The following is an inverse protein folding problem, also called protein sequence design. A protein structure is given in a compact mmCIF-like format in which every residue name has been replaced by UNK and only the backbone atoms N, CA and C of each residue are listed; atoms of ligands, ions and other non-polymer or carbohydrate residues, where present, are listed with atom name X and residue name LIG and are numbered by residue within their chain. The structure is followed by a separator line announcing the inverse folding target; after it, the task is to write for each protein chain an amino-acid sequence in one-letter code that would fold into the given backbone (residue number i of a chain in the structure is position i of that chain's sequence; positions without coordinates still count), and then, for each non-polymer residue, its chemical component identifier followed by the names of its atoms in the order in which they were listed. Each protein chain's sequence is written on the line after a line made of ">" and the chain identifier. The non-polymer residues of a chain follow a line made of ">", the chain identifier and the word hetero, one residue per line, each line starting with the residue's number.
data_IF_756279352191
#
_entry.id   IF_756279352191
#
_cell.length_a   1.000
_cell.length_b   1.000
_cell.length_c   1.000
_cell.angle_alpha   90.00
_cell.angle_beta   90.00
_cell.angle_gamma   90.00
#
_symmetry.space_group_name_H-M   'P 1'
#
loop_
_entity.id
_entity.type
_entity.pdbx_description
1 polymer ?
#
# COMPACT_ATOMS: atom_id res chain seq x y z
N UNK A 1 -2.57 -9.07 20.75
CA UNK A 1 -0.93 -9.68 21.10
C UNK A 1 -0.65 -9.04 22.22
N UNK A 2 0.22 -10.21 22.92
CA UNK A 2 1.03 -9.96 23.84
C UNK A 2 -0.22 -8.70 24.97
N UNK A 3 -0.78 -9.02 25.25
CA UNK A 3 -1.84 -8.15 26.10
C UNK A 3 -2.23 -6.91 25.58
N UNK A 4 -2.35 -6.47 23.89
CA UNK A 4 -2.28 -5.01 23.44
C UNK A 4 -3.28 -5.48 22.20
N UNK A 5 -4.71 -4.93 21.78
CA UNK A 5 -4.82 -4.71 20.79
C UNK A 5 -4.90 -4.02 19.79
N UNK A 6 -5.16 -4.42 19.06
CA UNK A 6 -4.51 -2.98 17.90
C UNK A 6 -5.25 -3.26 16.26
N UNK A 7 -5.40 -2.28 16.12
CA UNK A 7 -6.27 -1.70 14.54
C UNK A 7 -4.66 -2.79 13.77
N UNK A 8 -5.84 -3.22 12.77
CA UNK A 8 -5.49 -3.92 11.44
C UNK A 8 -5.06 -3.15 10.59
N UNK A 9 -5.58 -2.07 10.29
CA UNK A 9 -5.05 -1.32 9.26
C UNK A 9 -3.64 -0.68 9.85
N UNK A 10 -3.42 -0.16 11.17
CA UNK A 10 -1.94 0.13 11.84
C UNK A 10 -0.78 -0.93 12.08
N UNK A 11 -1.43 -2.39 12.70
CA UNK A 11 -0.62 -3.15 13.30
C UNK A 11 0.44 -3.51 12.20
N UNK A 12 1.82 -3.65 12.22
CA UNK A 12 2.91 -3.90 12.08
C UNK A 12 4.36 -5.12 12.42
N UNK A 13 4.46 -6.18 11.85
CA UNK A 13 5.15 -6.42 12.27
C UNK A 13 6.92 -6.00 12.70
N UNK A 14 7.42 -5.60 13.65
CA UNK A 14 8.17 -4.53 14.10
C UNK A 14 9.49 -4.74 13.81
N UNK A 15 9.55 -6.81 14.37
CA UNK A 15 10.98 -7.26 14.72
C UNK A 15 10.88 -8.38 14.43
N UNK A 16 11.86 -9.67 14.34
CA UNK A 16 11.90 -11.36 13.64
C UNK A 16 11.46 -11.47 14.72
N UNK A 17 12.19 -11.48 16.18
CA UNK A 17 12.38 -12.27 16.61
C UNK A 17 11.87 -11.94 18.20
N UNK A 18 11.79 -10.43 18.62
CA UNK A 18 11.06 -10.29 19.86
C UNK A 18 9.87 -10.66 20.12
N UNK A 19 9.33 -11.13 21.18
CA UNK A 19 7.52 -11.29 21.30
C UNK A 19 6.97 -10.22 21.25
N UNK A 20 7.66 -8.71 21.98
CA UNK A 20 6.53 -7.51 21.83
C UNK A 20 6.91 -7.10 20.42
N UNK A 21 6.33 -7.77 18.88
CA UNK A 21 6.93 -7.02 17.75
C UNK A 21 5.51 -6.89 16.98
N UNK A 22 4.59 -6.62 17.14
CA UNK A 22 3.65 -5.93 16.49
C UNK A 22 2.98 -4.45 17.08
N UNK A 23 3.32 -3.70 16.65
CA UNK A 23 2.80 -2.42 16.60
C UNK A 23 2.34 -1.58 16.06
N UNK A 24 1.23 -0.60 16.55
CA UNK A 24 0.71 0.09 15.32
C UNK A 24 0.94 1.60 15.18
N UNK A 25 2.61 1.95 15.15
CA UNK A 25 3.08 3.14 15.25
C UNK A 25 2.30 4.27 15.61
N UNK A 26 2.01 5.60 14.93
CA UNK A 26 1.51 6.22 15.14
C UNK A 26 0.31 6.77 15.82
N UNK A 27 -0.73 5.71 15.17
CA UNK A 27 -2.29 5.71 15.79
C UNK A 27 -1.94 4.69 17.18
N UNK A 28 -1.28 4.32 17.77
CA UNK A 28 -1.05 3.58 18.85
C UNK A 28 -2.33 2.35 19.22
N UNK A 29 -2.45 1.77 19.61
CA UNK A 29 -3.00 0.19 20.13
C UNK A 29 -4.46 0.73 20.53
N UNK A 30 -5.31 -0.03 20.40
CA UNK A 30 -6.81 0.46 20.31
C UNK A 30 -7.11 0.20 22.32
N UNK A 31 -6.36 -1.08 22.41
CA UNK A 31 -7.03 -1.30 24.13
C UNK A 31 -5.61 -1.95 24.96
N UNK A 32 -5.72 -2.74 25.70
CA UNK A 32 -5.18 -3.53 26.19
C UNK A 32 -6.19 -4.85 26.88
N UNK A 33 -4.91 -5.46 26.95
CA UNK A 33 -6.16 -6.68 28.09
C UNK A 33 -5.00 -7.09 29.64
N UNK A 34 -5.99 -6.76 30.45
CA UNK A 34 -5.73 -6.90 32.19
C UNK A 34 -6.54 -7.55 33.06
N UNK A 35 -5.79 -8.85 33.31
CA UNK A 35 -6.76 -9.83 34.28
C UNK A 35 -7.71 -10.45 33.28
N UNK A 36 -7.62 -10.54 32.19
CA UNK A 36 -8.74 -11.33 30.78
C UNK A 36 -10.14 -9.96 30.72
N UNK A 37 -9.65 -9.44 30.76
CA UNK A 37 -10.39 -8.12 30.60
C UNK A 37 -10.07 -7.13 29.88
N UNK A 38 -11.00 -6.78 28.55
CA UNK A 38 -10.92 -5.84 27.73
C UNK A 38 -11.01 -4.23 28.26
N UNK A 39 -10.16 -3.90 28.17
CA UNK A 39 -10.03 -1.89 28.16
C UNK A 39 -9.83 -1.29 27.11
N UNK A 40 -10.45 -1.09 26.86
CA UNK A 40 -10.26 0.22 25.04
C UNK A 40 -9.96 1.95 25.67
N UNK A 41 -8.93 2.25 24.64
CA UNK A 41 -8.78 3.86 24.90
C UNK A 41 -9.27 4.89 23.62
N UNK A 42 -8.92 4.25 22.63
CA UNK A 42 -9.71 4.84 21.34
C UNK A 42 -11.43 4.51 20.79
N UNK A 43 -11.90 5.45 19.96
CA UNK A 43 -12.52 4.93 19.60
C UNK A 43 -12.78 3.87 18.38
N UNK A 44 -13.57 2.63 18.31
CA UNK A 44 -13.34 1.74 17.64
C UNK A 44 -14.02 2.34 16.08
N UNK A 45 -14.30 3.39 15.62
CA UNK A 45 -15.11 3.59 14.65
C UNK A 45 -14.15 3.83 12.93
N UNK A 46 -12.83 3.78 13.32
CA UNK A 46 -12.29 3.48 12.10
C UNK A 46 -12.03 1.78 12.02
N UNK A 47 -13.39 1.69 11.11
CA UNK A 47 -13.64 0.11 10.28
C UNK A 47 -13.40 0.40 8.81
N UNK A 48 -12.01 0.12 8.47
CA UNK A 48 -12.14 0.10 6.90
C UNK A 48 -13.57 -0.81 6.39
N UNK A 49 -13.74 -0.22 4.98
CA UNK A 49 -14.93 -1.13 4.28
C UNK A 49 -14.90 -2.59 4.32
N UNK A 50 -15.97 -3.06 5.03
CA UNK A 50 -15.60 -4.78 5.00
C UNK A 50 -16.03 -5.47 3.76
N UNK A 51 -15.50 -6.19 2.64
CA UNK A 51 -15.58 -6.54 1.08
C UNK A 51 -16.30 -7.97 1.82
N UNK A 52 -17.27 -8.47 1.40
CA UNK A 52 -17.58 -10.19 0.92
C UNK A 52 -16.34 -10.78 1.22
N UNK A 53 -16.28 -12.34 1.12
CA UNK A 53 -15.33 -12.92 0.52
C UNK A 53 -15.47 -12.93 -0.97
N UNK A 54 -13.80 -12.99 -1.81
CA UNK A 54 -14.07 -12.88 -3.40
C UNK A 54 -14.05 -13.96 -4.01
N UNK A 55 -14.84 -14.39 -5.00
CA UNK A 55 -14.99 -15.18 -6.13
C UNK A 55 -14.37 -15.36 -7.20
N UNK A 56 -13.38 -14.54 -7.54
CA UNK A 56 -11.96 -14.67 -8.59
C UNK A 56 -10.98 -14.32 -7.38
N UNK A 57 -9.64 -15.31 -7.27
CA UNK A 57 -8.50 -15.20 -6.93
C UNK A 57 -7.35 -15.56 -7.80
N UNK A 58 -7.70 -15.69 -9.30
CA UNK A 58 -6.08 -15.95 -9.83
C UNK A 58 -5.51 -14.84 -10.22
N UNK A 59 -6.06 -13.57 -10.21
CA UNK A 59 -5.42 -12.39 -10.42
C UNK A 59 -4.00 -12.24 -9.34
N UNK A 60 -2.83 -11.92 -10.26
CA UNK A 60 -1.90 -10.86 -9.56
C UNK A 60 -1.79 -9.76 -9.70
N UNK A 61 -0.98 -9.20 -8.15
CA UNK A 61 -0.84 -8.08 -8.21
C UNK A 61 0.80 -8.53 -7.51
N UNK A 62 1.49 -7.82 -8.61
CA UNK A 62 2.89 -7.38 -8.30
C UNK A 62 3.71 -6.19 -7.71
N UNK A 63 4.27 -6.04 -6.79
CA UNK A 63 5.04 -5.59 -5.32
C UNK A 63 6.80 -5.51 -5.80
N UNK A 64 6.80 -4.08 -6.25
CA UNK A 64 8.23 -4.37 -6.98
C UNK A 64 8.91 -3.31 -5.83
N UNK A 65 9.94 -3.44 -5.06
CA UNK A 65 10.69 -2.21 -4.35
C UNK A 65 11.94 -1.61 -5.01
N UNK A 66 11.78 -0.26 -5.08
CA UNK A 66 12.69 0.55 -5.48
C UNK A 66 13.77 0.13 -4.82
N UNK A 67 14.98 0.22 -5.68
CA UNK A 67 16.41 -0.24 -4.59
C UNK A 67 17.70 0.57 -5.79
N UNK A 68 18.48 0.99 -4.92
CA UNK A 68 19.86 1.67 -5.86
C UNK A 68 19.92 0.91 -6.91
N UNK A 69 20.55 0.88 -8.45
CA UNK A 69 20.71 0.62 -9.64
C UNK A 69 19.62 -0.61 -9.93
N UNK A 70 17.83 -0.14 -9.40
CA UNK A 70 17.36 -0.84 -10.39
C UNK A 70 16.93 -0.40 -11.59
N UNK A 71 17.03 -1.45 -12.77
CA UNK A 71 16.87 -0.71 -13.98
C UNK A 71 15.05 -1.41 -14.20
N UNK A 72 14.68 -0.69 -14.95
CA UNK A 72 12.76 -1.21 -15.79
C UNK A 72 12.61 -2.56 -16.07
N UNK A 73 13.19 -3.16 -16.62
CA UNK A 73 12.89 -4.29 -17.07
C UNK A 73 12.07 -5.67 -16.54
N UNK A 74 11.84 -5.66 -15.00
CA UNK A 74 11.14 -6.28 -14.14
C UNK A 74 9.82 -5.66 -14.11
N UNK A 75 10.14 -4.07 -14.05
CA UNK A 75 8.46 -3.33 -14.20
C UNK A 75 7.82 -3.69 -15.40
N UNK A 76 8.42 -3.40 -16.80
CA UNK A 76 7.96 -3.69 -17.94
C UNK A 76 7.39 -4.91 -18.20
N UNK A 77 8.20 -5.94 -18.05
CA UNK A 77 7.56 -7.23 -17.51
C UNK A 77 6.09 -7.28 -16.83
N UNK A 78 6.38 -6.82 -15.67
CA UNK A 78 4.91 -6.75 -15.08
C UNK A 78 4.08 -5.98 -15.49
N UNK A 79 4.19 -5.18 -15.86
CA UNK A 79 3.02 -4.38 -17.14
C UNK A 79 2.35 -4.88 -18.47
N UNK A 80 3.31 -6.04 -19.17
CA UNK A 80 3.72 -6.19 -20.37
C UNK A 80 2.74 -7.69 -20.89
N UNK A 81 3.46 -8.44 -19.58
CA UNK A 81 3.33 -9.84 -19.94
C UNK A 81 1.42 -10.43 -19.25
N UNK A 82 0.94 -9.73 -19.23
CA UNK A 82 -0.84 -9.83 -19.01
C UNK A 82 -0.63 -10.76 -17.78
N UNK A 83 0.01 -11.27 -17.17
CA UNK A 83 0.13 -11.95 -16.32
C UNK A 83 -0.47 -11.05 -14.93
N UNK A 84 0.08 -9.86 -14.37
CA UNK A 84 -0.17 -9.11 -13.13
C UNK A 84 -1.70 -8.18 -13.77
N UNK A 85 -2.53 -8.11 -12.61
CA UNK A 85 -3.70 -7.50 -12.76
C UNK A 85 -3.52 -6.15 -12.22
N UNK A 86 -2.14 -5.30 -11.74
CA UNK A 86 -2.06 -4.15 -10.83
C UNK A 86 -0.98 -4.68 -10.18
N UNK A 87 -0.12 -2.86 -9.70
CA UNK A 87 1.25 -3.09 -9.01
C UNK A 87 1.28 -2.58 -8.24
N UNK A 88 2.11 -2.40 -7.45
CA UNK A 88 2.37 -1.54 -6.34
C UNK A 88 4.00 -1.28 -6.57
N UNK A 89 4.15 -0.19 -6.46
CA UNK A 89 6.02 0.57 -6.07
C UNK A 89 6.28 0.94 -4.88
N UNK A 90 6.61 0.13 -4.18
CA UNK A 90 7.74 0.55 -2.66
C UNK A 90 8.93 1.58 -3.01
N UNK A 91 8.19 2.87 -3.31
CA UNK A 91 9.35 4.04 -3.55
C UNK A 91 10.51 4.80 -2.66
N UNK A 92 11.20 5.48 -2.53
CA UNK A 92 11.85 5.83 -1.94
C UNK A 92 10.99 7.23 -1.08
N UNK A 93 11.55 7.28 0.44
CA UNK A 93 10.43 8.52 1.15
C UNK A 93 9.21 8.64 1.34
N UNK A 94 9.12 9.41 0.62
CA UNK A 94 7.61 9.96 0.69
C UNK A 94 6.71 9.13 -1.09
N UNK A 95 7.64 8.05 -1.06
CA UNK A 95 6.89 7.37 -2.46
C UNK A 95 7.06 7.98 -3.72
N UNK A 96 8.82 8.07 -4.09
CA UNK A 96 9.31 8.60 -5.52
C UNK A 96 9.96 7.52 -6.09
N UNK A 97 9.80 7.58 -7.29
CA UNK A 97 10.36 6.72 -8.08
C UNK A 97 11.54 7.40 -8.79
N UNK A 98 12.37 6.21 -9.65
CA UNK A 98 13.84 6.88 -10.65
C UNK A 98 12.49 7.61 -11.30
N UNK A 99 13.69 8.40 -12.91
CA UNK A 99 13.61 8.68 -13.66
C UNK A 99 12.61 8.03 -14.84
N UNK A 100 13.27 6.84 -14.77
CA UNK A 100 12.94 5.33 -15.91
C UNK A 100 11.68 5.07 -15.46
N UNK A 101 11.43 4.65 -14.33
CA UNK A 101 10.25 3.89 -13.42
C UNK A 101 8.94 5.41 -13.87
N UNK A 102 9.21 6.07 -13.76
CA UNK A 102 8.33 7.72 -13.51
C UNK A 102 8.41 7.12 -15.43
N UNK A 103 8.93 7.34 -16.42
CA UNK A 103 8.64 7.37 -17.55
C UNK A 103 7.29 5.88 -17.99
N UNK A 104 7.81 4.94 -17.36
CA UNK A 104 6.83 3.85 -17.28
C UNK A 104 5.79 4.04 -16.43
N UNK A 105 5.28 4.54 -15.78
CA UNK A 105 4.24 4.65 -14.93
C UNK A 105 3.44 5.90 -15.83
N UNK A 106 3.71 6.77 -16.12
CA UNK A 106 3.09 7.46 -16.90
C UNK A 106 2.87 6.62 -18.61
N UNK A 107 3.41 5.66 -18.98
CA UNK A 107 2.70 4.97 -20.00
C UNK A 107 1.68 3.63 -19.72
N UNK A 108 1.77 3.54 -18.73
CA UNK A 108 0.79 2.32 -18.10
C UNK A 108 -0.53 2.72 -17.00
N UNK A 109 -0.59 4.02 -16.19
CA UNK A 109 -0.95 4.01 -15.00
C UNK A 109 -2.69 4.00 -14.98
N UNK A 110 -2.55 4.57 -16.30
CA UNK A 110 -4.03 4.77 -17.09
C UNK A 110 -4.43 3.66 -17.70
N UNK A 111 -3.90 2.49 -17.49
CA UNK A 111 -4.40 0.70 -18.55
C UNK A 111 -4.28 -0.69 -17.00
N UNK A 112 -3.50 0.02 -16.13
CA UNK A 112 -3.34 -1.03 -14.92
C UNK A 112 -2.91 -0.26 -13.75
N UNK A 113 -3.81 -0.57 -12.53
CA UNK A 113 -3.64 0.35 -11.10
C UNK A 113 -2.31 0.29 -11.28
N UNK A 114 -1.69 0.99 -10.17
CA UNK A 114 -0.21 1.41 -10.38
C UNK A 114 -0.84 2.16 -8.53
N UNK A 115 0.20 1.55 -7.88
CA UNK A 115 -0.27 1.90 -6.23
C UNK A 115 1.25 1.96 -5.78
N UNK A 116 2.07 3.57 -5.46
CA UNK A 116 2.78 4.33 -5.13
C UNK A 116 2.71 3.93 -3.30
N UNK A 117 3.48 3.57 -2.86
CA UNK A 117 3.71 2.72 -1.25
C UNK A 117 5.11 3.38 -1.03
N UNK A 118 5.15 4.23 0.57
CA UNK A 118 6.51 3.98 1.05
C UNK A 118 7.14 2.86 1.42
N UNK A 119 8.77 2.37 0.60
CA UNK A 119 9.95 1.59 1.46
C UNK A 119 9.84 1.46 2.49
N UNK A 120 9.48 2.56 3.05
CA UNK A 120 10.09 2.78 4.43
C UNK A 120 9.08 2.37 5.40
N UNK A 121 9.27 2.03 6.74
CA UNK A 121 8.70 1.55 7.83
C UNK A 121 7.63 2.28 7.89
N UNK A 122 7.71 3.50 8.47
CA UNK A 122 6.63 4.36 8.77
C UNK A 122 6.58 5.89 8.12
N UNK A 123 5.70 6.45 8.14
CA UNK A 123 5.14 7.52 7.46
C UNK A 123 3.87 7.33 6.08
N UNK A 124 3.86 8.61 5.62
CA UNK A 124 2.60 8.35 4.54
C UNK A 124 3.50 9.02 3.45
N UNK A 125 3.01 8.46 2.55
CA UNK A 125 3.66 9.02 0.70
C UNK A 125 2.47 10.28 0.81
N UNK A 126 3.46 11.56 0.45
CA UNK A 126 3.09 12.93 0.11
C UNK A 126 2.36 12.78 -0.92
N UNK A 127 1.14 14.00 -1.59
CA UNK A 127 0.68 14.04 -2.64
C UNK A 127 0.34 15.35 -3.07
N UNK A 128 1.32 16.68 -2.56
CA UNK A 128 1.07 17.99 -3.26
C UNK A 128 3.04 18.65 -2.52
N UNK A 129 3.67 17.92 -2.15
CA UNK A 129 5.42 18.67 -2.08
C UNK A 129 6.12 18.62 -3.03
N UNK A 130 6.47 17.63 -3.69
CA UNK A 130 7.40 17.87 -4.72
C UNK A 130 7.19 17.66 -6.32
N UNK A 131 7.71 18.09 -7.16
CA UNK A 131 7.07 17.97 -8.56
C UNK A 131 8.26 18.11 -9.39
N UNK A 132 9.06 17.09 -9.58
CA UNK A 132 10.30 17.05 -9.97
C UNK A 132 9.96 15.38 -10.70
N UNK A 133 10.27 15.05 -11.56
CA UNK A 133 10.11 13.60 -12.38
C UNK A 133 10.22 12.61 -11.47
N UNK A 134 9.24 11.67 -11.36
CA UNK A 134 9.35 10.74 -10.36
C UNK A 134 8.52 10.94 -8.50
N UNK A 135 8.56 12.21 -8.25
CA UNK A 135 7.81 12.72 -7.58
C UNK A 135 6.09 12.01 -7.39
N UNK A 136 5.55 12.07 -6.38
CA UNK A 136 4.46 12.33 -6.19
C UNK A 136 3.36 12.97 -6.92
N UNK A 137 3.36 14.55 -7.16
CA UNK A 137 2.89 15.28 -8.33
C UNK A 137 2.88 14.71 -9.86
N UNK A 138 4.02 14.29 -9.88
CA UNK A 138 4.27 13.78 -11.53
C UNK A 138 3.48 12.39 -11.92
N UNK A 139 3.60 11.61 -10.26
CA UNK A 139 3.26 9.83 -10.42
C UNK A 139 1.43 9.97 -10.67
N UNK A 140 1.08 10.80 -9.85
CA UNK A 140 -0.32 11.37 -9.73
C UNK A 140 -1.16 11.70 -10.66
N UNK A 141 -0.18 12.83 -11.62
CA UNK A 141 -0.53 13.14 -12.76
C UNK A 141 -0.78 12.53 -13.72
N UNK A 142 0.29 11.23 -13.41
CA UNK A 142 0.46 9.93 -14.92
C UNK A 142 -0.80 9.15 -14.61
N UNK A 143 -1.41 9.44 -13.30
CA UNK A 143 -2.47 8.48 -13.06
C UNK A 143 -2.31 7.59 -12.00
N UNK A 144 -1.07 7.36 -11.50
CA UNK A 144 -0.84 6.32 -10.47
C UNK A 144 -1.58 6.98 -8.66
N UNK A 145 -1.60 6.05 -7.89
CA UNK A 145 -2.28 6.10 -6.67
C UNK A 145 -0.97 6.31 -5.43
N UNK A 146 -1.30 7.06 -4.69
CA UNK A 146 -0.84 7.20 -3.16
C UNK A 146 -1.13 6.61 -2.36
N UNK A 147 -0.21 5.76 -1.49
CA UNK A 147 -0.82 4.41 -0.52
C UNK A 147 -1.05 5.50 0.61
N UNK A 148 -0.63 6.98 1.04
CA UNK A 148 -1.08 7.28 2.05
C UNK A 148 0.01 6.40 3.16
N UNK A 149 -1.06 5.96 4.04
CA UNK A 149 -0.13 5.40 5.50
C UNK A 149 -0.27 4.10 5.37
N UNK A 150 -0.66 3.26 4.20
CA UNK A 150 -0.77 1.83 3.77
C UNK A 150 0.84 1.40 3.58
N UNK A 151 1.49 0.40 3.96
CA UNK A 151 2.73 0.29 3.66
C UNK A 151 2.39 -0.32 2.47
N UNK A 152 3.59 -0.89 1.46
CA UNK A 152 3.30 -1.78 0.39
C UNK A 152 3.08 -2.64 0.30
N UNK A 153 2.86 -3.45 1.29
CA UNK A 153 2.41 -5.07 1.52
C UNK A 153 1.43 -4.87 1.99
N UNK A 154 0.54 -4.25 2.81
CA UNK A 154 -0.66 -3.51 2.81
C UNK A 154 -1.42 -3.28 1.65
N UNK A 155 -0.83 -2.35 1.09
CA UNK A 155 -1.76 -1.44 -0.46
C UNK A 155 -1.54 -3.01 -1.23
N UNK A 156 -0.89 -3.18 -1.50
CA UNK A 156 -1.20 -5.10 -2.13
C UNK A 156 -1.85 -5.58 -2.10
N UNK A 157 -2.32 -6.16 -0.70
CA UNK A 157 -3.53 -6.71 -0.09
C UNK A 157 -4.46 -5.64 -0.77
N UNK A 158 -4.60 -4.92 -0.10
CA UNK A 158 -5.84 -3.77 -0.96
C UNK A 158 -6.30 -4.07 -2.28
N UNK A 159 -5.25 -3.67 -2.71
CA UNK A 159 -5.45 -3.36 -4.77
C UNK A 159 -6.12 -5.19 -5.02
N UNK A 160 -4.85 -6.40 -4.38
CA UNK A 160 -5.65 -7.64 -4.34
C UNK A 160 -7.54 -7.70 -4.19
N UNK A 161 -7.84 -7.21 -3.06
CA UNK A 161 -9.05 -7.37 -3.00
C UNK A 161 -9.75 -6.70 -3.55
N UNK A 162 -9.46 -5.13 -4.10
CA UNK A 162 -10.45 -4.49 -4.95
C UNK A 162 -10.72 -5.79 -6.18
N UNK A 163 -9.29 -5.67 -6.71
CA UNK A 163 -9.38 -6.83 -8.51
C UNK A 163 -10.29 -8.04 -8.20
N UNK A 164 -10.01 -8.39 -7.18
CA UNK A 164 -11.00 -10.09 -6.41
C UNK A 164 -12.58 -9.83 -6.26
N UNK A 165 -13.15 -8.24 -6.03
CA UNK A 165 -14.22 -7.47 -6.67
C UNK A 165 -14.61 -7.25 -7.37
N UNK A 166 -13.88 -6.93 -8.59
CA UNK A 166 -14.01 -6.68 -10.25
C UNK A 166 -14.07 -4.99 -10.05
N UNK A 167 -13.56 -4.20 -9.27
CA UNK A 167 -13.95 -3.24 -9.18
C UNK A 167 -12.62 -2.52 -10.17
N UNK A 168 -13.61 -1.54 -11.14
CA UNK A 168 -12.91 -0.97 -11.93
C UNK A 168 -11.86 -0.06 -11.56
N UNK A 169 -10.78 0.30 -12.32
CA UNK A 169 -9.82 1.38 -11.98
C UNK A 169 -10.29 2.86 -11.70
N UNK A 170 -11.94 3.18 -12.38
CA UNK A 170 -12.25 4.21 -11.23
C UNK A 170 -12.67 4.18 -9.68
N UNK A 171 -13.57 3.31 -10.16
CA UNK A 171 -13.87 2.57 -8.73
C UNK A 171 -12.54 2.60 -7.36
N UNK A 172 -11.63 1.85 -7.97
CA UNK A 172 -10.45 1.65 -7.09
C UNK A 172 -9.75 2.87 -6.47
N UNK A 173 -9.71 4.03 -7.56
CA UNK A 173 -9.36 5.49 -7.42
C UNK A 173 -10.28 6.15 -6.24
N UNK A 174 -11.72 6.07 -6.57
CA UNK A 174 -12.22 6.50 -5.72
C UNK A 174 -12.42 5.94 -4.13
N UNK A 175 -11.90 4.69 -4.15
CA UNK A 175 -11.87 3.83 -2.31
C UNK A 175 -10.46 4.38 -1.57
N UNK A 176 -9.44 5.20 -2.31
CA UNK A 176 -8.13 5.24 -2.10
C UNK A 176 -7.75 6.93 -1.75
N UNK A 177 -8.89 7.86 -2.54
CA UNK A 177 -9.13 8.93 -1.87
C UNK A 177 -9.74 9.07 -1.32
#
# INVERSE_FOLDING_TARGET
>A
MNDTIHSPYWVQKSHTVKVETFQSGLAGILGTILEGKLFYFNDRNFFPTAFALPQKIDHQVALLYCSLSSNTNLMRFCLESGHYAGLIIAGFGAGHCSFQEADIVRQYAKKIPIIIASRSYHGSTTRTIYGYKGSEIDMITSGALMSGYLSAVKARLLLWAFLAKGLSQKQIIGMLE
#
